data_IF_210432790070
#
_entry.id   IF_210432790070
#
_cell.length_a   1.000
_cell.length_b   1.000
_cell.length_c   1.000
_cell.angle_alpha   90.00
_cell.angle_beta   90.00
_cell.angle_gamma   90.00
#
_symmetry.space_group_name_H-M   'P 1'
#
loop_
_entity.id
_entity.type
_entity.pdbx_description
1 polymer ?
#
# COMPACT_ATOMS: atom_id res chain seq x y z
N UNK A 1 -27.66 -33.33 -7.34
CA UNK A 1 -27.23 -32.10 -7.97
C UNK A 1 -27.19 -31.23 -9.47
N UNK A 2 -27.80 -29.87 -9.43
CA UNK A 2 -28.25 -29.11 -10.46
C UNK A 2 -27.03 -29.22 -11.27
N UNK A 3 -27.13 -28.81 -12.74
CA UNK A 3 -25.71 -28.20 -13.39
C UNK A 3 -25.69 -27.04 -13.35
N UNK A 4 -24.53 -26.55 -13.21
CA UNK A 4 -24.04 -24.94 -13.26
C UNK A 4 -24.41 -24.51 -14.28
N UNK A 5 -25.09 -23.19 -14.58
CA UNK A 5 -25.76 -22.20 -15.71
C UNK A 5 -24.41 -20.99 -15.23
N UNK A 6 -23.08 -20.58 -16.30
CA UNK A 6 -22.96 -19.32 -16.43
C UNK A 6 -23.59 -18.49 -16.96
N UNK A 7 -23.77 -17.44 -15.52
CA UNK A 7 -24.49 -15.87 -15.60
C UNK A 7 -23.78 -15.40 -16.92
N UNK A 8 -25.21 -14.57 -17.25
CA UNK A 8 -25.06 -13.54 -19.01
C UNK A 8 -23.99 -12.36 -17.91
N UNK A 9 -23.54 -11.66 -18.84
CA UNK A 9 -22.77 -10.55 -18.45
C UNK A 9 -23.64 -9.45 -17.83
N UNK A 10 -23.08 -9.11 -16.68
CA UNK A 10 -23.83 -8.31 -15.24
C UNK A 10 -24.53 -7.10 -15.86
N UNK A 11 -25.52 -6.73 -15.25
CA UNK A 11 -26.69 -5.36 -15.35
C UNK A 11 -26.12 -4.47 -14.42
N UNK A 12 -24.42 -5.36 -13.61
CA UNK A 12 -23.64 -4.12 -12.82
C UNK A 12 -22.96 -2.96 -13.29
N UNK A 13 -23.24 -2.60 -14.78
CA UNK A 13 -22.38 -1.50 -15.28
C UNK A 13 -23.04 -0.37 -14.94
N UNK A 14 -24.87 0.11 -14.71
CA UNK A 14 -25.02 0.95 -14.69
C UNK A 14 -25.48 1.77 -13.46
N UNK A 15 -24.70 1.41 -12.13
CA UNK A 15 -24.88 1.83 -11.02
C UNK A 15 -23.99 2.70 -10.43
N UNK A 16 -22.93 2.69 -11.74
CA UNK A 16 -21.69 3.71 -10.85
C UNK A 16 -22.28 5.63 -11.12
N UNK A 17 -23.29 5.32 -11.40
CA UNK A 17 -23.88 7.15 -11.97
C UNK A 17 -24.44 7.52 -10.31
N UNK A 18 -23.84 8.97 -10.18
CA UNK A 18 -24.42 9.97 -9.46
C UNK A 18 -23.43 10.11 -7.71
N UNK A 19 -22.16 10.69 -7.78
CA UNK A 19 -22.42 12.15 -6.63
C UNK A 19 -21.47 13.35 -7.09
N UNK A 20 -22.54 14.28 -7.47
CA UNK A 20 -21.88 16.01 -7.94
C UNK A 20 -20.62 15.79 -8.61
N UNK A 21 -20.77 15.73 -9.51
CA UNK A 21 -19.66 16.34 -10.88
C UNK A 21 -20.55 17.05 -11.70
N UNK A 22 -20.85 18.38 -11.64
CA UNK A 22 -21.41 19.01 -12.12
C UNK A 22 -21.45 19.48 -13.54
N UNK A 23 -20.16 18.89 -14.55
CA UNK A 23 -19.94 18.77 -15.65
C UNK A 23 -18.70 17.30 -15.82
N UNK A 24 -19.07 16.53 -16.36
CA UNK A 24 -18.00 15.75 -17.25
C UNK A 24 -17.26 16.14 -17.88
N UNK A 25 -15.75 16.07 -17.69
CA UNK A 25 -14.61 17.13 -18.51
C UNK A 25 -14.72 16.33 -20.42
N UNK A 26 -14.61 17.14 -21.66
CA UNK A 26 -14.35 16.79 -22.45
C UNK A 26 -13.65 15.82 -22.57
N UNK A 27 -13.84 14.39 -23.35
CA UNK A 27 -13.01 13.98 -24.34
C UNK A 27 -11.19 14.70 -24.26
N UNK A 28 -10.69 14.85 -22.99
CA UNK A 28 -9.36 15.29 -23.69
C UNK A 28 -8.69 14.80 -24.47
N UNK A 29 -8.19 15.70 -25.37
CA UNK A 29 -7.02 15.52 -26.10
C UNK A 29 -6.01 15.07 -25.64
N UNK A 30 -4.57 14.53 -26.47
CA UNK A 30 -3.26 14.71 -25.96
C UNK A 30 -2.87 16.10 -24.76
N UNK A 31 -2.22 15.65 -23.72
CA UNK A 31 -2.01 16.56 -23.14
C UNK A 31 -1.08 17.95 -23.87
N UNK A 32 -1.54 18.85 -23.20
CA UNK A 32 -0.68 20.04 -23.96
C UNK A 32 0.10 20.96 -22.92
N UNK A 33 1.45 20.97 -23.34
CA UNK A 33 2.61 21.67 -22.51
C UNK A 33 2.99 22.73 -23.57
N UNK A 34 3.32 23.51 -22.48
CA UNK A 34 3.38 23.49 -20.99
C UNK A 34 1.88 23.37 -19.92
N UNK A 35 1.87 22.74 -19.20
CA UNK A 35 1.15 22.80 -18.38
C UNK A 35 0.58 24.50 -17.98
N UNK A 36 -0.59 24.41 -18.31
CA UNK A 36 -1.02 26.01 -18.38
C UNK A 36 -2.01 26.06 -17.30
N UNK A 37 -2.61 25.05 -16.38
CA UNK A 37 -3.32 25.01 -15.16
C UNK A 37 -2.17 24.77 -13.59
N UNK A 38 -2.10 25.63 -12.87
CA UNK A 38 -1.25 26.25 -11.57
C UNK A 38 -1.50 24.81 -10.77
N UNK A 39 -2.66 24.29 -10.61
CA UNK A 39 -2.81 23.21 -9.75
C UNK A 39 -1.90 21.88 -10.53
N UNK A 40 -2.40 21.74 -11.59
CA UNK A 40 -1.96 20.78 -12.73
C UNK A 40 -0.37 20.91 -11.94
N UNK A 41 0.26 21.78 -12.35
CA UNK A 41 2.12 22.11 -12.05
C UNK A 41 1.96 21.46 -11.08
N UNK A 42 1.69 21.94 -9.86
CA UNK A 42 1.64 21.45 -8.60
C UNK A 42 1.90 20.53 -8.45
N UNK A 43 0.27 19.56 -9.06
CA UNK A 43 0.05 18.23 -8.68
C UNK A 43 1.53 17.39 -9.21
N UNK A 44 1.97 18.18 -10.51
CA UNK A 44 2.89 16.76 -11.60
C UNK A 44 4.36 16.96 -10.47
N UNK A 45 4.50 17.99 -10.04
CA UNK A 45 6.03 18.50 -9.29
C UNK A 45 5.80 17.81 -7.93
N UNK A 46 4.50 17.51 -7.52
CA UNK A 46 4.20 17.00 -5.79
C UNK A 46 4.53 15.06 -6.34
N UNK A 47 3.98 14.70 -7.53
CA UNK A 47 4.40 13.28 -7.65
C UNK A 47 5.50 13.17 -8.21
N UNK A 48 6.62 14.09 -8.55
CA UNK A 48 7.39 13.66 -8.76
C UNK A 48 8.42 13.64 -7.66
N UNK A 49 8.05 14.68 -6.67
CA UNK A 49 9.21 14.80 -5.53
C UNK A 49 9.38 14.58 -4.20
N UNK A 50 7.27 13.97 -4.20
CA UNK A 50 7.04 13.35 -2.97
C UNK A 50 6.53 12.11 -3.16
N UNK A 51 5.81 11.24 -3.89
CA UNK A 51 5.39 10.32 -4.47
C UNK A 51 6.22 9.02 -5.05
N UNK A 52 6.67 9.27 -6.15
CA UNK A 52 7.40 8.17 -6.52
C UNK A 52 8.59 7.45 -6.00
N UNK A 53 9.43 8.11 -4.57
CA UNK A 53 10.13 7.49 -4.11
C UNK A 53 9.36 6.25 -3.30
N UNK A 54 7.98 6.26 -3.50
CA UNK A 54 7.23 5.24 -2.82
C UNK A 54 7.27 3.95 -3.42
N UNK A 55 7.19 4.48 -5.00
CA UNK A 55 7.22 3.34 -5.98
C UNK A 55 9.04 2.82 -6.56
N UNK A 56 9.74 3.45 -6.29
CA UNK A 56 11.02 3.42 -6.85
C UNK A 56 12.32 2.30 -6.28
N UNK A 57 11.57 2.21 -4.20
CA UNK A 57 12.51 1.38 -3.48
C UNK A 57 13.32 0.31 -4.52
N UNK A 58 12.97 -0.32 -5.27
CA UNK A 58 14.04 -1.52 -5.40
C UNK A 58 14.07 -1.27 -7.06
N UNK A 59 13.89 -0.13 -7.81
CA UNK A 59 14.24 -0.04 -8.66
C UNK A 59 15.54 1.01 -9.35
N UNK A 60 16.39 0.40 -9.92
CA UNK A 60 17.50 1.08 -10.06
C UNK A 60 17.48 2.50 -11.05
N UNK A 61 16.27 2.54 -11.87
CA UNK A 61 16.46 3.03 -12.93
C UNK A 61 15.14 4.41 -12.16
N UNK A 62 14.50 4.19 -10.92
CA UNK A 62 14.16 5.29 -10.05
C UNK A 62 12.56 5.28 -11.44
N UNK A 63 11.92 4.52 -11.92
CA UNK A 63 11.22 4.41 -13.51
C UNK A 63 9.51 5.31 -13.13
N UNK A 64 9.14 5.58 -12.10
CA UNK A 64 8.50 6.52 -11.45
C UNK A 64 8.73 7.70 -11.77
N UNK A 65 9.92 7.70 -10.90
CA UNK A 65 10.24 9.68 -10.86
C UNK A 65 10.80 9.92 -11.91
N UNK A 66 11.27 9.18 -13.12
CA UNK A 66 12.11 9.50 -14.47
C UNK A 66 11.57 9.03 -15.54
N UNK A 67 11.05 7.99 -15.71
CA UNK A 67 10.16 7.36 -17.18
C UNK A 67 8.64 7.84 -16.95
N UNK A 68 7.94 7.55 -16.28
CA UNK A 68 6.69 8.30 -16.30
C UNK A 68 6.46 9.42 -16.19
N UNK A 69 7.01 10.43 -15.99
CA UNK A 69 6.76 11.61 -16.02
C UNK A 69 6.94 12.28 -17.52
N UNK A 70 7.88 11.32 -18.16
CA UNK A 70 8.03 11.67 -19.43
C UNK A 70 6.74 11.12 -20.58
N UNK A 71 6.43 9.79 -20.49
CA UNK A 71 5.59 8.71 -20.77
C UNK A 71 4.10 10.15 -20.62
N UNK A 72 3.89 10.60 -18.96
CA UNK A 72 2.28 11.34 -18.87
C UNK A 72 2.64 12.64 -19.88
N UNK A 73 2.96 13.07 -20.46
CA UNK A 73 3.03 13.55 -21.76
C UNK A 73 2.04 13.13 -23.15
N UNK A 74 2.49 12.37 -23.46
CA UNK A 74 1.48 11.49 -24.39
C UNK A 74 0.99 10.71 -23.91
N UNK A 75 0.53 10.35 -22.56
CA UNK A 75 -0.43 9.37 -21.82
C UNK A 75 -1.61 10.28 -21.16
N UNK A 76 -2.39 10.52 -21.44
CA UNK A 76 -3.64 11.01 -20.32
C UNK A 76 -3.81 10.03 -19.13
N UNK A 77 -3.93 9.00 -19.55
CA UNK A 77 -4.45 8.14 -18.23
C UNK A 77 -3.13 8.39 -17.42
N UNK A 78 -1.68 8.06 -17.69
CA UNK A 78 -1.04 8.23 -17.10
C UNK A 78 -0.98 9.40 -16.06
N UNK A 79 -1.07 10.61 -16.87
CA UNK A 79 -0.74 12.33 -16.08
C UNK A 79 -1.82 12.22 -15.35
N UNK A 80 -3.53 12.00 -15.77
CA UNK A 80 -4.52 11.95 -14.45
C UNK A 80 -4.32 11.03 -12.94
N UNK A 81 -3.92 9.41 -13.60
CA UNK A 81 -3.31 8.96 -12.48
C UNK A 81 -2.25 9.24 -11.46
N UNK A 82 -1.33 10.33 -12.34
CA UNK A 82 -0.74 11.07 -11.06
C UNK A 82 -0.94 12.43 -10.64
N UNK A 83 -2.12 12.65 -11.15
CA UNK A 83 -3.00 13.57 -10.30
C UNK A 83 -3.78 13.24 -9.68
N UNK A 84 -4.55 12.55 -9.61
CA UNK A 84 -5.44 11.50 -8.82
C UNK A 84 -4.66 11.29 -7.57
N UNK A 85 -3.63 10.71 -7.56
CA UNK A 85 -2.86 10.48 -6.20
C UNK A 85 -1.89 11.34 -5.66
N UNK A 86 -1.11 12.66 -6.37
CA UNK A 86 -0.91 13.74 -5.86
C UNK A 86 -2.03 14.68 -4.98
N UNK A 87 -3.29 14.89 -5.65
CA UNK A 87 -4.11 15.65 -4.93
C UNK A 87 -5.03 14.87 -3.99
N UNK A 88 -5.03 13.22 -3.83
CA UNK A 88 -5.40 12.62 -3.06
C UNK A 88 -4.37 12.84 -1.42
N UNK A 89 -3.24 12.65 -2.04
CA UNK A 89 -2.14 12.23 -0.71
C UNK A 89 -2.23 14.21 -0.02
N UNK A 90 -2.08 15.02 -1.18
CA UNK A 90 -2.42 16.42 -0.53
C UNK A 90 -3.43 16.99 0.12
N UNK A 91 -4.91 16.40 -0.02
CA UNK A 91 -5.94 16.43 0.41
C UNK A 91 -6.17 15.81 1.95
N UNK A 92 -5.32 15.26 2.24
CA UNK A 92 -4.80 14.44 3.65
C UNK A 92 -3.64 15.16 4.68
N UNK A 93 -3.13 15.24 3.82
CA UNK A 93 -1.72 15.95 4.68
C UNK A 93 -1.32 17.79 4.11
N UNK A 94 -2.13 18.00 4.00
CA UNK A 94 -2.24 19.44 3.77
C UNK A 94 -3.29 20.12 5.26
N UNK A 95 -2.61 21.39 5.78
CA UNK A 95 -3.16 21.45 6.97
C UNK A 95 -4.17 23.13 6.79
N UNK A 96 -3.87 23.23 5.43
CA UNK A 96 -4.39 24.11 4.98
C UNK A 96 -6.04 23.93 4.63
N UNK A 97 -7.14 25.54 4.15
CA UNK A 97 -8.80 25.40 3.52
C UNK A 97 -8.22 24.66 1.91
N UNK A 98 -7.74 24.36 1.47
CA UNK A 98 -7.12 23.81 0.13
C UNK A 98 -7.51 22.19 -0.07
N UNK A 99 -7.57 21.65 1.22
CA UNK A 99 -8.23 20.25 1.72
C UNK A 99 -9.45 20.13 0.67
N UNK A 100 -10.03 20.93 0.93
CA UNK A 100 -11.06 20.41 0.08
C UNK A 100 -10.89 20.50 -1.55
N UNK A 101 -10.19 21.02 -2.04
CA UNK A 101 -9.81 21.97 -3.41
C UNK A 101 -9.33 20.38 -3.99
N UNK A 102 -8.20 20.00 -3.60
CA UNK A 102 -7.12 19.10 -3.10
C UNK A 102 -8.12 17.44 -3.21
N UNK A 103 -9.44 17.55 -2.49
CA UNK A 103 -10.37 16.41 -2.65
C UNK A 103 -11.00 16.28 -3.69
N UNK A 104 -11.35 17.12 -4.41
CA UNK A 104 -12.53 17.57 -5.40
C UNK A 104 -11.96 17.22 -6.65
N UNK A 105 -9.85 17.75 -6.67
CA UNK A 105 -9.34 16.85 -8.24
C UNK A 105 -9.33 15.63 -7.70
N UNK A 106 -8.74 15.19 -6.61
CA UNK A 106 -8.12 13.81 -6.71
C UNK A 106 -9.78 12.96 -7.31
N UNK A 107 -10.94 13.41 -6.85
CA UNK A 107 -12.13 12.14 -7.61
C UNK A 107 -12.19 12.99 -9.08
N UNK A 108 -12.15 14.17 -9.44
CA UNK A 108 -11.91 14.26 -10.83
C UNK A 108 -10.95 13.35 -11.86
N UNK A 109 -9.87 13.62 -11.40
CA UNK A 109 -8.61 12.98 -11.95
C UNK A 109 -8.94 11.19 -12.15
N UNK A 110 -9.08 11.20 -10.77
CA UNK A 110 -9.07 9.31 -10.85
C UNK A 110 -10.84 8.80 -11.52
N UNK A 111 -12.03 9.80 -11.43
CA UNK A 111 -12.96 9.40 -12.48
C UNK A 111 -12.64 9.43 -13.87
N UNK A 112 -11.79 10.63 -14.15
CA UNK A 112 -11.60 10.44 -15.58
C UNK A 112 -10.20 9.21 -16.19
N UNK A 113 -9.55 8.96 -15.43
CA UNK A 113 -8.96 7.41 -15.43
C UNK A 113 -10.23 6.34 -15.65
N UNK A 114 -11.31 6.26 -14.66
CA UNK A 114 -11.94 5.11 -14.80
C UNK A 114 -12.59 4.87 -16.14
N UNK A 115 -13.16 6.40 -16.20
CA UNK A 115 -13.57 6.60 -17.68
C UNK A 115 -12.92 5.90 -18.99
N UNK A 116 -11.53 6.47 -18.76
CA UNK A 116 -10.60 5.69 -19.96
C UNK A 116 -10.66 4.19 -20.04
N UNK A 117 -10.37 4.21 -18.96
CA UNK A 117 -9.96 2.22 -18.64
C UNK A 117 -11.70 1.54 -19.13
N UNK A 118 -12.95 1.51 -18.43
CA UNK A 118 -14.26 1.77 -18.94
C UNK A 118 -14.37 1.63 -20.57
N UNK A 119 -13.72 2.54 -21.13
CA UNK A 119 -14.01 2.73 -22.97
C UNK A 119 -12.85 1.67 -23.23
N UNK A 120 -11.81 1.35 -22.28
CA UNK A 120 -10.35 0.67 -23.52
C UNK A 120 -10.99 -0.86 -23.19
N UNK A 121 -11.64 -1.34 -21.92
CA UNK A 121 -12.31 -2.57 -21.45
C UNK A 121 -13.24 -3.01 -22.45
N UNK A 122 -14.17 -1.86 -23.16
CA UNK A 122 -15.57 -2.19 -24.07
C UNK A 122 -14.82 -2.13 -24.96
N UNK A 123 -13.68 -2.24 -25.81
CA UNK A 123 -13.46 -2.15 -27.40
C UNK A 123 -12.81 -3.42 -27.41
N UNK A 124 -13.95 -4.82 -28.12
CA UNK A 124 -13.22 -5.66 -28.47
C UNK A 124 -12.34 -6.20 -28.96
N UNK A 125 -11.43 -4.93 -29.39
CA UNK A 125 -10.15 -5.05 -30.10
C UNK A 125 -9.11 -4.67 -28.98
N UNK A 126 -9.41 -4.65 -27.68
CA UNK A 126 -8.55 -3.89 -26.79
C UNK A 126 -7.85 -4.96 -25.42
N UNK A 127 -8.42 -6.15 -25.96
CA UNK A 127 -8.26 -7.46 -25.18
C UNK A 127 -6.80 -7.86 -24.84
N UNK A 128 -6.04 -7.32 -26.05
CA UNK A 128 -4.45 -8.00 -26.45
C UNK A 128 -3.81 -6.61 -26.50
N UNK A 129 -4.07 -5.39 -25.43
CA UNK A 129 -3.59 -3.79 -25.70
C UNK A 129 -3.67 -3.29 -23.74
N UNK A 130 -3.49 -4.07 -23.13
CA UNK A 130 -2.88 -4.27 -22.23
C UNK A 130 -1.31 -3.34 -21.88
N UNK A 131 -1.14 -1.88 -22.31
CA UNK A 131 -0.20 -1.45 -21.96
C UNK A 131 0.51 -1.02 -21.42
N UNK A 132 1.85 -1.09 -20.97
CA UNK A 132 2.70 -0.25 -19.68
C UNK A 132 2.18 0.86 -18.86
N UNK A 133 1.60 1.94 -19.54
CA UNK A 133 0.95 2.73 -19.07
C UNK A 133 -0.45 2.28 -18.58
N UNK A 134 -0.92 1.40 -19.04
CA UNK A 134 -2.11 1.17 -18.15
C UNK A 134 -2.40 0.62 -16.92
N UNK A 135 -0.76 -0.38 -17.13
CA UNK A 135 -0.49 -1.02 -15.70
C UNK A 135 -0.27 -0.17 -14.31
N UNK A 136 0.46 0.63 -14.81
CA UNK A 136 1.65 1.80 -14.35
C UNK A 136 0.44 2.84 -13.41
N UNK A 137 -0.37 3.23 -14.41
CA UNK A 137 -1.49 3.84 -13.92
C UNK A 137 -2.65 2.84 -13.13
N UNK A 138 -3.01 1.77 -13.41
CA UNK A 138 -3.60 0.97 -12.51
C UNK A 138 -2.81 0.93 -10.76
N UNK A 139 -1.26 1.17 -11.05
CA UNK A 139 -0.39 0.92 -9.63
C UNK A 139 -0.68 2.01 -8.92
N UNK A 140 -0.37 3.33 -9.92
CA UNK A 140 -0.82 4.53 -8.89
C UNK A 140 -2.15 4.96 -8.44
N UNK A 141 -3.08 4.20 -9.51
CA UNK A 141 -4.25 4.59 -8.56
C UNK A 141 -4.81 3.28 -7.34
N UNK A 142 -4.04 2.63 -7.45
CA UNK A 142 -3.91 1.45 -6.42
C UNK A 142 -3.58 2.12 -5.26
N UNK A 143 -2.75 2.43 -4.97
CA UNK A 143 -1.83 3.30 -3.78
C UNK A 143 -2.75 4.21 -3.67
N UNK A 144 -3.59 5.44 -4.67
CA UNK A 144 -4.48 6.10 -4.02
C UNK A 144 -5.61 5.40 -3.52
N UNK A 145 -6.21 4.22 -3.74
CA UNK A 145 -7.03 3.23 -3.13
C UNK A 145 -7.00 3.05 -2.03
N UNK A 146 -5.89 2.61 -1.62
CA UNK A 146 -5.14 2.38 0.37
C UNK A 146 -5.12 3.61 0.67
N UNK A 147 -4.98 5.08 0.46
CA UNK A 147 -5.29 5.76 0.86
C UNK A 147 -7.01 6.40 1.21
N UNK A 148 -7.58 5.92 0.53
CA UNK A 148 -8.80 6.14 0.97
C UNK A 148 -9.65 5.62 1.56
N UNK A 149 -8.79 4.07 2.46
CA UNK A 149 -9.55 3.16 3.29
C UNK A 149 -9.85 4.09 4.71
N UNK A 150 -8.76 5.34 5.00
CA UNK A 150 -9.29 6.41 5.94
C UNK A 150 -10.56 7.15 5.97
N UNK A 151 -11.53 7.42 4.62
CA UNK A 151 -12.30 7.86 4.42
C UNK A 151 -13.62 7.36 5.29
N UNK A 152 -14.70 8.01 5.26
CA UNK A 152 -15.75 7.52 6.07
C UNK A 152 -16.87 7.17 4.83
N UNK A 153 -16.95 6.17 4.47
CA UNK A 153 -17.80 5.15 3.22
C UNK A 153 -19.35 6.17 3.39
N UNK A 154 -19.05 6.54 2.44
CA UNK A 154 -20.81 6.82 1.94
C UNK A 154 -21.09 5.90 1.42
N UNK A 155 -22.62 5.35 1.59
CA UNK A 155 -23.54 4.10 1.84
C UNK A 155 -23.40 3.59 0.77
N UNK A 156 -23.37 4.65 -0.61
CA UNK A 156 -23.77 3.78 -1.71
C UNK A 156 -23.02 3.90 -2.63
N UNK A 157 -21.10 3.81 -2.46
CA UNK A 157 -20.28 2.85 -3.00
C UNK A 157 -20.07 1.46 -2.58
N UNK A 158 -20.43 0.87 -1.72
CA UNK A 158 -20.42 -0.95 -1.80
C UNK A 158 -20.02 -1.64 -2.65
N UNK A 159 -20.79 -1.08 -4.42
CA UNK A 159 -20.32 -1.77 -5.13
C UNK A 159 -19.27 -1.76 -5.90
N UNK A 160 -18.29 -0.99 -5.78
CA UNK A 160 -17.26 -0.52 -6.43
C UNK A 160 -15.88 -0.98 -5.53
N UNK A 161 -15.86 -2.19 -4.39
CA UNK A 161 -15.07 -2.68 -3.69
C UNK A 161 -13.66 -3.94 -4.73
N UNK A 162 -13.72 -3.82 -5.87
CA UNK A 162 -13.23 -4.39 -6.34
C UNK A 162 -12.48 -3.83 -7.71
N UNK A 163 -12.33 -1.82 -7.58
CA UNK A 163 -11.60 -1.26 -8.06
C UNK A 163 -10.42 -1.58 -8.62
N UNK A 164 -10.28 -1.55 -10.40
CA UNK A 164 -8.48 -1.93 -11.10
C UNK A 164 -8.06 -3.15 -10.77
N UNK A 165 -8.17 -3.92 -9.87
CA UNK A 165 -7.34 -5.55 -9.43
C UNK A 165 -7.47 -6.47 -10.37
N UNK A 166 -8.28 -6.16 -10.86
CA UNK A 166 -8.71 -7.85 -12.32
C UNK A 166 -7.93 -7.59 -13.22
N UNK A 167 -7.76 -5.90 -13.74
CA UNK A 167 -6.73 -5.90 -14.56
C UNK A 167 -5.11 -5.92 -14.68
N UNK A 168 -4.96 -6.04 -13.39
CA UNK A 168 -3.14 -5.97 -12.87
C UNK A 168 -3.37 -7.29 -12.77
N UNK A 169 -3.73 -8.67 -12.31
CA UNK A 169 -3.47 -10.23 -12.05
C UNK A 169 -3.47 -10.24 -13.89
N UNK A 170 -4.58 -10.16 -14.45
CA UNK A 170 -4.44 -10.24 -16.53
C UNK A 170 -2.95 -9.89 -17.08
N UNK A 171 -2.85 -9.00 -16.66
CA UNK A 171 -1.35 -8.29 -17.46
C UNK A 171 -0.06 -8.99 -17.01
N UNK A 172 0.13 -9.40 -15.57
CA UNK A 172 1.09 -10.25 -15.22
C UNK A 172 1.13 -11.58 -15.91
N UNK A 173 -0.21 -12.24 -15.87
CA UNK A 173 -0.62 -13.44 -16.47
C UNK A 173 -0.26 -13.22 -17.95
N UNK A 174 0.08 -12.34 -18.22
CA UNK A 174 -0.23 -12.65 -20.31
C UNK A 174 0.64 -11.95 -20.37
N UNK A 175 1.50 -10.75 -20.13
CA UNK A 175 2.65 -10.57 -20.31
C UNK A 175 3.92 -10.80 -20.04
N UNK A 176 4.91 -10.40 -21.23
CA UNK A 176 6.89 -10.91 -20.66
C UNK A 176 7.30 -9.41 -20.12
N UNK A 177 7.52 -9.66 -18.96
CA UNK A 177 8.10 -8.61 -18.29
C UNK A 177 9.72 -8.48 -18.08
N UNK A 178 10.25 -7.66 -18.74
CA UNK A 178 11.81 -7.28 -19.62
C UNK A 178 11.93 -6.84 -18.18
N UNK A 179 13.48 -7.01 -17.37
CA UNK A 179 14.01 -6.05 -16.13
C UNK A 179 14.46 -4.85 -17.34
N UNK A 180 14.19 -3.84 -16.66
CA UNK A 180 14.18 -2.22 -16.67
C UNK A 180 13.42 -1.35 -17.18
N UNK A 181 12.39 -2.39 -17.93
CA UNK A 181 11.19 -1.70 -18.57
C UNK A 181 10.07 -1.13 -17.41
N UNK A 182 8.99 -0.38 -17.78
CA UNK A 182 7.52 0.52 -17.13
C UNK A 182 7.14 -0.92 -16.39
N UNK A 183 6.66 -2.04 -16.95
CA UNK A 183 5.89 -3.01 -16.57
C UNK A 183 6.68 -4.02 -15.43
N UNK A 184 8.11 -4.25 -16.09
CA UNK A 184 8.95 -5.18 -14.77
C UNK A 184 9.08 -4.06 -13.85
N UNK A 185 8.99 -2.54 -13.51
CA UNK A 185 9.09 -1.60 -12.37
C UNK A 185 7.88 -1.79 -11.43
N UNK A 186 6.35 -1.82 -12.52
CA UNK A 186 5.02 -1.68 -11.98
C UNK A 186 4.89 -3.22 -11.08
N UNK A 187 5.42 -4.62 -12.03
CA UNK A 187 5.74 -5.40 -10.84
C UNK A 187 5.62 -5.38 -9.32
N UNK A 188 7.11 -4.59 -9.64
CA UNK A 188 8.38 -4.91 -8.04
C UNK A 188 6.77 -3.66 -7.10
N UNK A 189 6.13 -2.99 -7.64
CA UNK A 189 5.27 -2.39 -6.84
C UNK A 189 4.20 -3.02 -6.62
N UNK A 190 3.65 -3.79 -7.18
CA UNK A 190 2.63 -4.90 -7.38
C UNK A 190 2.57 -5.45 -6.22
N UNK A 191 3.78 -6.07 -6.31
CA UNK A 191 4.69 -7.24 -5.43
C UNK A 191 3.96 -6.76 -3.82
N UNK A 192 4.58 -5.74 -3.49
CA UNK A 192 4.62 -4.87 -1.93
C UNK A 192 3.27 -4.81 -1.47
N UNK A 193 2.56 -4.11 -2.80
CA UNK A 193 0.94 -3.99 -2.16
C UNK A 193 0.17 -5.06 -2.20
N UNK A 194 0.08 -6.34 -2.47
CA UNK A 194 -0.09 -7.38 -2.54
C UNK A 194 0.63 -8.36 -1.11
N UNK A 195 1.61 -8.18 -0.52
CA UNK A 195 2.21 -8.17 0.54
C UNK A 195 1.46 -7.47 1.85
N UNK A 196 1.59 -5.96 1.44
CA UNK A 196 0.14 -5.53 2.36
C UNK A 196 -1.32 -5.89 2.35
N UNK A 197 -1.68 -5.79 1.27
CA UNK A 197 -3.12 -6.71 1.11
C UNK A 197 -3.37 -8.27 1.74
N UNK A 198 -2.16 -9.00 1.70
CA UNK A 198 -1.61 -10.67 1.81
C UNK A 198 -1.83 -10.73 3.77
N UNK A 199 -1.57 -9.31 4.20
CA UNK A 199 -1.12 -9.22 5.77
C UNK A 199 -2.01 -8.68 6.24
N UNK A 200 -2.61 -7.51 5.61
CA UNK A 200 -3.68 -7.17 6.30
C UNK A 200 -5.44 -7.86 6.41
N UNK A 201 -5.50 -8.88 5.02
CA UNK A 201 -6.40 -9.59 4.93
C UNK A 201 -5.89 -11.06 5.39
N UNK A 202 -4.95 -11.06 5.93
CA UNK A 202 -4.72 -12.83 6.30
C UNK A 202 -4.77 -13.64 5.08
N UNK A 203 -4.70 -13.36 3.86
CA UNK A 203 -4.96 -14.16 2.45
C UNK A 203 -3.43 -14.41 1.84
N UNK A 204 -3.00 -15.76 0.98
CA UNK A 204 -1.88 -15.33 -0.05
C UNK A 204 -2.17 -14.42 -1.00
N UNK A 205 -0.64 -13.84 -0.97
CA UNK A 205 -0.46 -12.81 -2.60
C UNK A 205 -1.10 -13.41 -3.89
N UNK A 206 -1.76 -12.95 -4.21
CA UNK A 206 -2.67 -13.39 -5.26
C UNK A 206 -1.94 -12.90 -7.25
N UNK A 207 -0.53 -12.32 -6.79
CA UNK A 207 0.15 -11.76 -8.18
C UNK A 207 1.10 -13.38 -8.57
N UNK A 208 1.00 -13.59 -9.68
CA UNK A 208 1.68 -14.33 -10.13
C UNK A 208 3.52 -14.31 -10.26
N UNK A 209 3.98 -15.04 -9.69
CA UNK A 209 5.19 -14.81 -9.16
C UNK A 209 6.12 -15.44 -9.90
N UNK A 210 5.55 -16.49 -10.88
CA UNK A 210 6.13 -17.10 -12.31
C UNK A 210 6.82 -17.06 -13.39
N UNK A 211 8.18 -15.66 -13.08
CA UNK A 211 8.26 -14.87 -14.15
C UNK A 211 9.88 -15.17 -14.36
N UNK A 212 10.63 -16.03 -14.65
CA UNK A 212 11.85 -16.20 -14.60
C UNK A 212 13.08 -15.39 -14.66
N UNK A 213 13.16 -14.93 -15.36
CA UNK A 213 13.80 -13.86 -16.50
C UNK A 213 13.40 -12.65 -15.60
N UNK A 214 12.76 -12.03 -14.12
CA UNK A 214 12.65 -11.11 -13.35
C UNK A 214 12.81 -11.35 -11.73
N UNK A 215 11.62 -13.06 -11.65
CA UNK A 215 11.78 -13.18 -10.32
C UNK A 215 13.23 -13.87 -9.97
N UNK A 216 13.88 -13.55 -9.26
CA UNK A 216 15.38 -14.37 -9.10
C UNK A 216 15.28 -14.39 -7.00
N UNK A 217 15.34 -16.13 -7.21
CA UNK A 217 15.17 -16.50 -5.62
C UNK A 217 16.87 -17.29 -5.63
N UNK A 218 17.60 -17.34 -6.52
CA UNK A 218 18.94 -17.92 -5.77
C UNK A 218 19.41 -16.56 -4.41
N UNK A 219 20.75 -17.30 -3.94
CA UNK A 219 21.30 -16.28 -2.83
C UNK A 219 22.73 -16.26 -3.55
N UNK A 220 22.82 -16.09 -4.86
CA UNK A 220 24.50 -15.71 -5.55
C UNK A 220 24.44 -14.48 -5.59
N UNK A 221 25.77 -13.69 -5.45
CA UNK A 221 26.51 -12.22 -5.22
C UNK A 221 25.48 -11.52 -6.35
N UNK A 222 24.94 -10.46 -6.26
CA UNK A 222 24.59 -9.58 -7.43
C UNK A 222 24.19 -8.28 -6.58
N UNK A 223 24.10 -7.28 -7.12
CA UNK A 223 23.82 -5.99 -6.64
C UNK A 223 22.39 -5.76 -6.00
N UNK A 224 22.25 -4.48 -5.35
CA UNK A 224 22.06 -4.11 -4.24
C UNK A 224 20.32 -4.22 -4.35
N UNK A 225 19.49 -4.07 -6.09
CA UNK A 225 18.60 -3.82 -5.81
C UNK A 225 17.67 -5.39 -5.90
N UNK A 226 18.81 -6.47 -6.45
CA UNK A 226 18.11 -7.69 -6.65
C UNK A 226 18.24 -8.11 -5.63
N UNK A 227 19.21 -7.96 -4.27
CA UNK A 227 19.38 -8.45 -2.86
C UNK A 227 17.91 -8.39 -2.34
N UNK A 228 17.41 -6.82 -2.23
CA UNK A 228 15.90 -6.25 -1.92
C UNK A 228 14.78 -6.82 -3.07
N UNK A 229 15.07 -7.15 -4.05
CA UNK A 229 13.70 -7.57 -4.19
C UNK A 229 13.53 -9.30 -4.20
N UNK A 230 14.67 -10.06 -3.90
CA UNK A 230 15.17 -11.46 -3.37
C UNK A 230 14.40 -11.14 -1.92
N UNK A 231 14.16 -10.30 -1.10
CA UNK A 231 13.69 -10.83 0.44
C UNK A 231 12.10 -10.27 -0.17
N UNK A 232 11.75 -9.39 -0.70
CA UNK A 232 10.36 -9.12 -1.06
C UNK A 232 9.70 -10.58 -1.54
N UNK A 233 10.13 -11.50 -2.49
CA UNK A 233 9.52 -12.01 -3.47
C UNK A 233 9.57 -13.53 -1.65
N UNK A 234 11.06 -13.85 -1.62
CA UNK A 234 10.50 -14.78 -0.33
C UNK A 234 9.85 -14.31 0.45
N UNK A 235 9.55 -12.76 1.07
CA UNK A 235 8.21 -12.78 1.45
C UNK A 235 6.96 -13.49 1.29
N UNK A 236 6.28 -12.83 0.09
CA UNK A 236 5.50 -13.38 -0.47
C UNK A 236 5.50 -14.99 -0.64
N UNK A 237 6.35 -15.54 -0.55
CA UNK A 237 6.73 -17.02 -0.57
C UNK A 237 6.31 -17.65 0.65
N UNK A 238 6.77 -16.90 1.69
CA UNK A 238 6.50 -17.31 3.42
C UNK A 238 4.98 -16.74 3.48
N UNK A 239 4.38 -16.07 3.27
CA UNK A 239 2.89 -15.28 3.09
C UNK A 239 1.78 -16.73 2.54
N UNK A 240 2.42 -16.92 1.33
CA UNK A 240 1.72 -17.98 0.91
C UNK A 240 1.86 -19.24 1.17
N UNK A 241 3.19 -19.46 2.06
CA UNK A 241 2.86 -20.75 2.74
C UNK A 241 2.39 -20.54 3.82
N UNK A 242 2.01 -19.48 4.75
CA UNK A 242 1.18 -19.34 6.15
C UNK A 242 -0.04 -19.25 5.27
N UNK A 243 -0.65 -18.45 4.66
CA UNK A 243 -2.00 -18.57 4.38
C UNK A 243 -2.83 -19.15 3.61
N UNK A 244 -2.01 -19.99 2.86
CA UNK A 244 -2.80 -21.34 1.75
C UNK A 244 -4.10 -21.88 2.19
N UNK A 245 -5.17 -21.72 1.95
CA UNK A 245 -6.13 -22.32 2.91
C UNK A 245 -6.28 -23.75 2.29
N UNK A 246 -5.64 -23.91 1.12
CA UNK A 246 -5.99 -25.65 0.15
C UNK A 246 -4.31 -26.05 0.59
N UNK A 247 -3.19 -25.57 1.18
CA UNK A 247 -2.74 -27.08 0.66
C UNK A 247 -1.65 -26.77 2.92
N UNK A 248 -1.96 -27.93 3.19
CA UNK A 248 -1.52 -28.07 4.26
C UNK A 248 0.02 -27.49 4.69
N UNK A 249 0.07 -27.38 5.49
CA UNK A 249 1.62 -26.32 6.07
C UNK A 249 2.21 -28.34 6.27
N UNK A 250 3.66 -28.15 5.57
CA UNK A 250 4.47 -28.89 5.92
C UNK A 250 5.43 -28.38 6.49
N UNK A 251 6.39 -29.55 7.10
CA UNK A 251 7.36 -28.87 8.11
C UNK A 251 8.68 -28.96 7.60
N UNK A 252 8.91 -29.55 6.39
CA UNK A 252 9.73 -29.66 5.74
C UNK A 252 10.18 -27.63 4.09
N UNK A 253 8.24 -27.52 4.09
CA UNK A 253 8.24 -26.31 3.33
C UNK A 253 8.95 -25.31 3.98
N UNK A 254 8.41 -25.71 5.24
CA UNK A 254 8.76 -24.76 6.54
C UNK A 254 10.32 -24.84 6.87
N UNK A 255 11.21 -25.79 7.18
CA UNK A 255 12.41 -25.51 7.00
C UNK A 255 13.15 -24.98 5.79
N UNK A 256 12.83 -25.38 4.10
CA UNK A 256 13.15 -24.72 3.12
C UNK A 256 13.58 -23.40 3.37
N UNK A 257 12.09 -22.69 3.73
CA UNK A 257 11.87 -21.12 3.96
C UNK A 257 12.53 -20.95 4.97
N UNK A 258 12.76 -21.32 6.27
CA UNK A 258 13.62 -20.63 6.87
C UNK A 258 15.51 -20.32 6.80
N UNK A 259 15.64 -22.14 6.07
CA UNK A 259 16.67 -22.03 5.31
C UNK A 259 16.93 -20.96 4.70
N UNK A 260 16.33 -20.83 3.62
CA UNK A 260 16.55 -19.42 2.20
C UNK A 260 16.79 -18.41 3.82
N UNK A 261 15.77 -17.82 4.55
CA UNK A 261 15.63 -16.70 5.00
C UNK A 261 17.41 -16.70 5.77
N UNK A 262 17.69 -17.26 6.71
CA UNK A 262 18.91 -17.68 6.93
C UNK A 262 20.20 -17.54 6.12
N UNK A 263 20.08 -18.38 5.15
CA UNK A 263 21.27 -18.29 3.89
C UNK A 263 21.15 -16.39 3.83
N UNK A 264 19.68 -15.81 3.30
CA UNK A 264 20.06 -14.48 3.22
C UNK A 264 20.74 -13.46 3.95
N UNK A 265 20.40 -13.84 5.56
CA UNK A 265 21.19 -13.09 6.52
C UNK A 265 22.81 -13.30 6.37
N UNK A 266 23.39 -14.50 5.81
CA UNK A 266 24.62 -14.70 5.70
C UNK A 266 25.25 -14.30 5.01
N UNK A 267 24.92 -13.96 3.48
CA UNK A 267 25.34 -13.86 2.21
C UNK A 267 24.92 -12.54 1.43
N UNK A 268 23.82 -11.90 2.33
CA UNK A 268 23.39 -10.14 2.21
C UNK A 268 24.86 -9.45 1.70
N UNK A 269 24.93 -8.51 0.95
CA UNK A 269 26.00 -7.64 0.66
C UNK A 269 26.13 -6.76 2.36
N UNK A 270 28.24 -6.57 2.41
CA UNK A 270 28.40 -5.60 3.86
C UNK A 270 27.33 -4.60 3.80
N UNK A 271 26.45 -3.39 3.26
CA UNK A 271 25.74 -2.82 2.99
C UNK A 271 24.54 -2.75 3.42
N UNK A 272 24.01 -3.87 3.85
CA UNK A 272 22.67 -4.28 4.51
C UNK A 272 23.03 -5.23 5.82
N UNK A 273 24.40 -5.43 6.23
CA UNK A 273 24.54 -6.25 7.57
C UNK A 273 24.61 -5.07 8.16
N UNK A 274 25.81 -4.12 8.01
CA UNK A 274 26.28 -3.00 8.55
C UNK A 274 25.44 -1.31 7.72
N UNK A 275 24.48 -0.95 8.82
CA UNK A 275 23.70 0.08 8.68
C UNK A 275 24.87 1.12 8.86
N UNK A 276 24.54 2.50 8.53
CA UNK A 276 25.11 3.70 8.33
C UNK A 276 25.29 4.20 10.35
N UNK A 277 24.34 3.59 10.66
CA UNK A 277 23.89 3.91 11.79
C UNK A 277 23.52 2.94 12.69
N UNK A 278 24.11 2.28 14.05
CA UNK A 278 23.30 1.86 14.98
C UNK A 278 23.17 1.98 16.33
N UNK A 279 22.42 2.37 16.99
CA UNK A 279 22.72 2.26 18.28
C UNK A 279 21.06 2.07 18.94
N UNK A 280 21.15 1.37 20.25
CA UNK A 280 20.03 1.31 21.37
C UNK A 280 19.95 2.08 22.38
N UNK A 281 19.61 3.43 22.63
CA UNK A 281 19.46 3.64 24.16
C UNK A 281 18.69 3.29 25.44
N UNK A 282 19.07 2.84 26.52
CA UNK A 282 18.16 2.60 27.19
C UNK A 282 16.57 3.40 27.75
N UNK A 283 16.62 4.45 27.25
CA UNK A 283 15.14 5.09 27.52
C UNK A 283 14.44 5.01 26.17
N UNK A 284 14.98 4.70 25.45
CA UNK A 284 14.21 4.04 23.94
C UNK A 284 13.86 2.57 23.32
N UNK A 285 12.59 2.66 23.46
CA UNK A 285 11.66 1.30 23.04
C UNK A 285 12.10 0.66 21.95
N UNK A 286 12.20 1.30 20.88
CA UNK A 286 12.48 0.89 19.13
C UNK A 286 14.35 1.39 19.25
N UNK A 287 15.58 0.66 18.56
CA UNK A 287 16.55 1.02 18.26
C UNK A 287 17.00 2.09 17.12
N UNK A 288 17.76 2.48 16.90
CA UNK A 288 17.89 3.96 15.98
C UNK A 288 19.13 3.37 14.75
N UNK A 289 18.29 3.28 13.74
CA UNK A 289 19.13 2.25 12.97
C UNK A 289 18.99 3.40 11.08
N UNK A 290 19.93 3.10 10.79
CA UNK A 290 19.83 4.46 9.81
C UNK A 290 20.97 3.30 8.65
N UNK A 291 19.81 3.51 7.12
CA UNK A 291 20.31 3.08 6.16
C UNK A 291 20.47 4.48 5.14
N UNK A 292 21.54 3.89 3.97
CA UNK A 292 21.58 5.17 3.07
C UNK A 292 20.74 5.03 1.49
N UNK A 293 20.43 4.20 1.75
CA UNK A 293 19.27 3.30 -0.07
C UNK A 293 18.13 2.77 0.83
N UNK A 294 17.13 3.06 -0.28
CA UNK A 294 15.36 2.43 -0.16
C UNK A 294 15.53 1.11 -0.04
N UNK A 295 16.30 0.97 -1.15
CA UNK A 295 16.65 -0.52 -1.30
C UNK A 295 16.79 -1.78 -0.14
N UNK A 296 17.70 -1.09 0.92
CA UNK A 296 18.09 -1.60 2.30
C UNK A 296 17.19 -1.44 2.89
N UNK A 297 16.44 -0.61 3.29
CA UNK A 297 15.58 -0.35 4.39
C UNK A 297 14.55 -1.65 4.13
N UNK A 298 13.63 -1.66 2.92
CA UNK A 298 12.64 -2.20 2.01
C UNK A 298 13.36 -4.04 2.42
N UNK A 299 14.46 -3.94 1.61
CA UNK A 299 15.28 -5.44 1.58
C UNK A 299 14.89 -5.93 2.88
N UNK A 300 16.02 -5.64 4.23
CA UNK A 300 16.05 -5.64 4.98
C UNK A 300 14.15 -6.10 6.09
N UNK A 301 13.95 -4.74 5.72
CA UNK A 301 12.31 -5.09 6.56
C UNK A 301 11.79 -6.19 6.05
N UNK A 302 10.95 -6.41 4.36
CA UNK A 302 10.52 -7.86 4.10
C UNK A 302 11.52 -9.21 4.43
N UNK A 303 12.93 -9.34 4.59
CA UNK A 303 13.19 -10.13 5.35
C UNK A 303 12.70 -10.52 6.83
N UNK A 304 12.87 -9.14 7.80
CA UNK A 304 12.50 -9.81 8.77
C UNK A 304 10.88 -9.55 8.73
N UNK A 305 10.17 -9.59 8.06
CA UNK A 305 8.81 -9.83 7.84
C UNK A 305 8.43 -11.21 7.72
N UNK A 306 9.11 -11.61 6.59
CA UNK A 306 9.17 -13.22 6.34
C UNK A 306 9.58 -14.17 7.57
N UNK A 307 10.77 -13.65 8.30
CA UNK A 307 11.46 -14.13 9.63
C UNK A 307 10.26 -14.07 10.51
N UNK A 308 9.50 -13.15 10.39
CA UNK A 308 8.23 -12.89 11.81
C UNK A 308 7.53 -13.94 11.17
N UNK A 309 6.69 -14.06 10.11
CA UNK A 309 5.76 -14.82 9.78
C UNK A 309 5.82 -16.37 10.06
N UNK A 310 7.64 -17.04 9.97
CA UNK A 310 7.45 -18.47 10.36
C UNK A 310 7.97 -18.65 11.43
N UNK A 311 8.34 -17.54 12.54
CA UNK A 311 8.42 -17.71 13.89
C UNK A 311 6.88 -17.56 14.33
N UNK A 312 5.68 -16.87 14.00
CA UNK A 312 4.70 -17.27 14.48
C UNK A 312 3.85 -18.15 13.98
N UNK A 313 4.03 -18.81 13.18
CA UNK A 313 3.97 -19.87 12.34
C UNK A 313 4.12 -21.29 13.22
N UNK A 314 5.58 -20.80 13.36
CA UNK A 314 5.95 -22.71 14.61
C UNK A 314 5.51 -22.50 15.57
N UNK A 315 4.93 -21.13 16.42
CA UNK A 315 4.18 -21.39 17.67
C UNK A 315 2.72 -21.34 17.52
N UNK A 316 2.18 -21.22 16.31
CA UNK A 316 0.74 -21.65 16.39
C UNK A 316 0.26 -22.43 15.28
N UNK A 317 1.61 -23.50 14.70
CA UNK A 317 1.13 -25.11 13.69
C UNK A 317 1.19 -26.20 14.80
N UNK A 318 1.11 -25.54 16.48
CA UNK A 318 0.84 -26.78 17.83
C UNK A 318 1.64 -28.06 17.27
N UNK A 319 3.06 -27.46 16.69
CA UNK A 319 4.25 -28.35 17.19
C UNK A 319 4.30 -28.78 18.83
N UNK A 320 4.60 -29.90 19.12
CA UNK A 320 5.56 -29.84 20.30
C UNK A 320 6.46 -29.35 20.47
N UNK A 321 6.58 -28.07 21.11
CA UNK A 321 6.88 -26.86 21.14
C UNK A 321 6.90 -26.47 23.05
N UNK A 322 7.73 -26.67 23.77
CA UNK A 322 8.16 -26.64 24.75
C UNK A 322 7.65 -25.13 25.52
N UNK A 323 6.71 -24.84 26.65
CA UNK A 323 6.49 -23.45 27.12
C UNK A 323 7.63 -22.44 27.10
N UNK A 324 8.94 -23.02 27.60
CA UNK A 324 10.05 -22.16 27.62
C UNK A 324 10.59 -21.54 25.93
N UNK A 325 10.36 -22.85 24.92
CA UNK A 325 10.62 -22.72 23.80
C UNK A 325 10.22 -21.79 23.40
N UNK A 326 8.60 -21.79 23.54
CA UNK A 326 7.58 -20.90 22.89
C UNK A 326 7.69 -19.12 23.40
N UNK A 327 8.12 -19.02 24.93
CA UNK A 327 8.79 -17.46 25.45
C UNK A 327 10.08 -16.98 24.52
N UNK A 328 10.94 -17.65 24.63
CA UNK A 328 12.42 -18.11 23.98
C UNK A 328 11.56 -17.22 22.62
N UNK A 329 10.99 -17.78 21.49
CA UNK A 329 10.12 -17.72 20.23
C UNK A 329 9.70 -16.49 20.40
N UNK A 330 8.43 -15.95 20.72
CA UNK A 330 8.49 -14.92 21.44
C UNK A 330 9.19 -13.81 21.69
N UNK A 331 10.02 -13.90 22.58
CA UNK A 331 11.08 -12.59 22.96
C UNK A 331 11.74 -12.29 21.64
N UNK A 332 12.19 -13.27 20.56
CA UNK A 332 12.71 -13.02 19.13
C UNK A 332 11.50 -12.35 18.45
N UNK A 333 10.32 -12.63 18.42
CA UNK A 333 9.05 -12.44 17.47
C UNK A 333 9.53 -10.45 18.08
N UNK A 334 9.09 -9.93 19.34
CA UNK A 334 8.95 -8.74 19.94
C UNK A 334 10.42 -8.15 19.71
N UNK A 335 11.40 -8.30 19.34
CA UNK A 335 12.88 -7.96 19.32
C UNK A 335 12.77 -7.94 17.99
N UNK A 336 12.60 -8.74 17.09
CA UNK A 336 12.26 -8.43 15.54
C UNK A 336 11.24 -7.33 15.35
N UNK A 337 10.48 -7.11 15.56
CA UNK A 337 9.21 -5.95 15.85
C UNK A 337 9.57 -4.61 16.08
N UNK A 338 10.50 -4.43 17.30
CA UNK A 338 11.35 -3.42 17.51
C UNK A 338 12.34 -3.30 16.60
N UNK A 339 12.76 -3.94 15.79
CA UNK A 339 13.60 -3.69 14.70
C UNK A 339 13.55 -3.07 13.71
N UNK A 340 12.33 -3.53 13.47
CA UNK A 340 11.88 -3.08 11.64
C UNK A 340 10.83 -1.63 12.13
N UNK A 341 10.47 -1.69 13.67
CA UNK A 341 9.68 0.05 13.87
C UNK A 341 11.04 0.66 14.18
N UNK A 342 12.50 0.04 14.24
CA UNK A 342 13.35 1.11 14.43
C UNK A 342 14.24 1.79 12.97
N UNK A 343 14.19 0.50 12.16
CA UNK A 343 14.66 0.82 10.84
C UNK A 343 13.39 1.67 10.03
N UNK A 344 11.82 1.72 10.49
CA UNK A 344 11.34 2.79 9.47
C UNK A 344 11.32 4.41 10.48
N UNK A 345 11.18 4.04 11.31
CA UNK A 345 11.69 5.58 12.20
C UNK A 345 13.01 6.43 12.24
N UNK A 346 13.76 5.16 11.87
CA UNK A 346 15.21 5.74 11.08
C UNK A 346 15.58 6.23 9.85
N UNK A 347 14.67 6.07 8.94
CA UNK A 347 14.70 6.11 7.38
C UNK A 347 13.39 7.17 6.90
N UNK A 348 12.68 7.69 7.73
CA UNK A 348 11.32 8.94 7.54
C UNK A 348 11.91 9.23 5.96
N UNK A 349 12.86 9.69 5.31
CA UNK A 349 13.31 9.89 3.83
C UNK A 349 12.88 9.03 3.16
N UNK A 350 12.41 7.68 3.57
CA UNK A 350 11.31 6.78 2.32
C UNK A 350 10.67 6.57 3.47
N UNK A 351 9.14 6.76 3.00
CA UNK A 351 8.16 6.41 3.65
C UNK A 351 7.75 4.92 3.54
N UNK A 352 7.89 3.93 2.59
CA UNK A 352 7.66 3.08 2.92
C UNK A 352 8.08 2.67 3.94
N UNK A 353 8.80 2.65 4.10
CA UNK A 353 10.03 1.69 5.40
C UNK A 353 8.79 2.10 6.82
N UNK A 354 7.97 3.30 6.83
CA UNK A 354 7.19 3.24 8.10
C UNK A 354 6.08 2.63 7.55
N UNK A 355 5.24 2.06 6.70
CA UNK A 355 4.29 1.76 5.98
C UNK A 355 5.11 -0.24 6.58
N UNK A 356 5.93 -0.32 6.54
CA UNK A 356 6.33 -1.28 6.57
C UNK A 356 6.54 -2.19 8.20
N UNK A 357 6.80 -1.15 8.89
CA UNK A 357 6.58 -0.94 10.60
C UNK A 357 5.15 -0.99 11.22
N UNK A 358 4.24 -0.30 10.10
CA UNK A 358 2.82 -0.54 10.36
C UNK A 358 2.42 -1.91 10.22
N UNK A 359 2.49 -2.81 9.38
CA UNK A 359 2.37 -4.12 8.75
C UNK A 359 3.07 -5.08 10.12
N UNK A 360 3.89 -4.88 10.54
CA UNK A 360 4.30 -5.42 11.60
C UNK A 360 4.19 -5.38 13.02
N UNK A 361 3.76 -4.22 13.04
CA UNK A 361 3.01 -3.80 14.21
C UNK A 361 1.51 -4.15 14.33
N UNK A 362 0.27 -3.96 13.33
CA UNK A 362 -0.50 -4.31 12.82
C UNK A 362 -0.84 -6.20 12.96
N UNK A 363 0.48 -6.75 12.52
CA UNK A 363 0.43 -8.84 12.62
C UNK A 363 0.68 -9.25 14.17
N UNK A 364 1.79 -8.34 14.12
CA UNK A 364 2.81 -8.90 15.80
C UNK A 364 2.57 -8.10 17.14
N UNK A 365 1.78 -6.89 16.70
CA UNK A 365 1.74 -6.00 18.47
C UNK A 365 0.86 -6.96 19.54
N UNK A 366 0.22 -8.08 19.40
CA UNK A 366 -0.63 -8.31 20.18
C UNK A 366 0.74 -9.45 20.92
N UNK A 367 1.39 -9.45 20.89
CA UNK A 367 3.03 -10.23 20.90
C UNK A 367 3.25 -9.44 22.48
N UNK A 368 2.88 -7.84 22.71
CA UNK A 368 3.49 -6.86 23.25
C UNK A 368 2.65 -6.60 24.66
N UNK A 369 2.72 -6.58 25.73
CA UNK A 369 2.53 -6.16 27.04
C UNK A 369 2.95 -4.80 27.61
N UNK A 370 3.72 -4.73 27.31
CA UNK A 370 4.22 -3.05 28.09
C UNK A 370 3.61 -2.00 27.56
N UNK A 371 3.47 -1.24 28.35
CA UNK A 371 2.67 0.25 27.95
C UNK A 371 3.10 1.25 27.31
N UNK A 372 4.89 1.02 27.28
CA UNK A 372 5.62 2.33 26.80
C UNK A 372 5.69 1.06 25.50
N UNK A 373 5.95 -0.27 25.12
CA UNK A 373 5.73 -0.76 24.05
C UNK A 373 4.73 -0.08 23.16
N UNK A 374 3.37 -0.52 23.88
CA UNK A 374 2.15 -0.54 22.93
C UNK A 374 1.64 1.33 22.44
N UNK A 375 2.34 2.38 23.46
CA UNK A 375 2.41 3.63 23.40
C UNK A 375 3.43 4.15 22.29
N UNK A 376 4.33 3.68 22.06
CA UNK A 376 5.58 3.86 20.65
C UNK A 376 5.05 3.35 19.69
N UNK A 377 4.36 1.80 19.48
CA UNK A 377 3.86 1.38 18.16
C UNK A 377 2.43 2.54 17.85
N UNK A 378 1.78 2.96 18.71
CA UNK A 378 0.66 4.03 18.76
C UNK A 378 0.86 5.38 17.75
N UNK A 379 1.95 5.34 18.49
CA UNK A 379 2.41 6.90 17.55
C UNK A 379 3.28 6.45 16.84
N UNK A 380 3.98 5.46 15.89
CA UNK A 380 3.80 5.17 14.84
C UNK A 380 3.03 5.05 14.04
N UNK A 381 1.90 4.38 14.30
CA UNK A 381 0.50 4.63 13.32
C UNK A 381 0.07 5.77 13.07
N UNK A 382 0.13 6.70 14.51
CA UNK A 382 -0.25 8.06 13.99
C UNK A 382 0.25 8.86 13.15
N UNK A 383 1.62 8.57 13.30
CA UNK A 383 2.34 9.52 12.71
C UNK A 383 2.61 9.53 11.36
N UNK A 384 1.99 7.95 11.04
CA UNK A 384 2.25 7.24 9.90
C UNK A 384 1.29 7.86 8.52
N UNK A 385 0.05 7.70 9.64
CA UNK A 385 -1.37 8.29 9.12
C UNK A 385 -1.23 9.84 8.85
N UNK A 386 -0.84 10.61 9.50
CA UNK A 386 -0.79 12.63 9.68
C UNK A 386 0.18 12.48 8.63
N UNK A 387 1.58 11.86 8.70
CA UNK A 387 1.86 12.60 7.45
C UNK A 387 2.57 11.73 5.64
N UNK A 388 1.46 10.83 5.61
CA UNK A 388 1.87 9.97 4.72
C UNK A 388 0.20 9.61 4.35
N UNK A 389 -0.99 10.11 4.71
CA UNK A 389 -1.84 9.65 4.10
C UNK A 389 -2.03 8.21 3.90
N UNK A 390 -1.91 7.46 5.37
CA UNK A 390 -2.05 5.73 5.30
C UNK A 390 -2.82 5.70 6.34
N UNK A 391 -3.63 4.92 5.99
CA UNK A 391 -5.23 4.51 7.17
C UNK A 391 -4.41 3.63 8.27
N UNK A 392 -4.48 4.41 9.23
CA UNK A 392 -4.21 3.18 10.72
C UNK A 392 -5.09 3.16 11.54
N UNK A 393 -6.08 3.79 11.54
CA UNK A 393 -7.15 4.10 12.62
C UNK A 393 -7.86 2.68 13.04
N UNK A 394 -7.94 1.57 12.05
CA UNK A 394 -8.55 0.43 12.18
C UNK A 394 -7.43 -0.18 12.87
N UNK A 395 -6.52 -0.25 12.72
CA UNK A 395 -5.12 -1.09 13.23
C UNK A 395 -5.12 -0.79 14.94
N UNK A 396 -5.52 0.55 15.23
CA UNK A 396 -4.86 1.14 16.57
C UNK A 396 -6.40 0.72 17.50
N UNK A 397 -7.83 0.78 16.75
CA UNK A 397 -8.81 0.34 17.47
C UNK A 397 -8.84 -1.25 18.24
N UNK A 398 -7.98 -1.91 16.93
CA UNK A 398 -7.99 -3.34 16.96
C UNK A 398 -6.91 -3.72 18.25
N UNK A 399 -5.76 -2.93 18.20
CA UNK A 399 -5.13 -3.17 18.77
C UNK A 399 -5.40 -2.73 20.54
N UNK A 400 -5.32 -1.29 20.56
CA UNK A 400 -6.24 -1.30 21.96
C UNK A 400 -7.42 -2.10 22.58
N UNK A 401 -8.07 -3.04 22.15
CA UNK A 401 -8.73 -3.87 22.00
C UNK A 401 -8.22 -5.24 22.46
N UNK A 402 -7.38 -5.46 21.67
CA UNK A 402 -6.33 -6.84 21.58
C UNK A 402 -5.48 -6.21 23.73
N UNK A 403 -5.17 -5.27 23.48
CA UNK A 403 -4.17 -5.29 24.76
C UNK A 403 -5.29 -4.53 25.96
N UNK A 404 -6.27 -4.47 25.86
CA UNK A 404 -7.30 -4.15 26.92
C UNK A 404 -7.58 -2.64 27.25
N UNK A 405 -6.99 -1.60 26.63
CA UNK A 405 -6.82 -0.25 26.72
C UNK A 405 -8.02 0.34 26.24
N UNK A 406 -9.00 0.12 27.31
CA UNK A 406 -10.50 0.05 26.99
C UNK A 406 -11.04 1.86 27.14
N UNK A 407 -10.44 2.54 27.95
CA UNK A 407 -10.30 4.12 28.25
C UNK A 407 -9.65 4.79 27.19
N UNK A 408 -8.92 4.91 26.40
CA UNK A 408 -8.55 5.10 24.85
C UNK A 408 -9.22 4.47 23.75
N UNK A 409 -9.70 3.28 23.74
CA UNK A 409 -10.63 3.21 22.88
C UNK A 409 -11.70 4.00 22.88
N UNK A 410 -12.43 4.06 24.11
CA UNK A 410 -13.95 4.56 24.36
C UNK A 410 -13.32 6.18 23.79
N UNK A 411 -12.10 7.25 23.91
CA UNK A 411 -12.40 7.83 23.66
C UNK A 411 -11.60 8.45 22.08
N UNK A 412 -11.43 7.27 21.45
CA UNK A 412 -11.33 7.49 20.14
C UNK A 412 -12.47 7.03 19.40
N UNK A 413 -12.98 6.18 19.25
CA UNK A 413 -14.49 5.83 19.09
C UNK A 413 -15.41 6.96 18.96
N UNK A 414 -15.12 7.55 20.13
CA UNK A 414 -16.43 9.01 20.30
C UNK A 414 -15.80 10.04 19.84
N UNK A 415 -14.28 10.04 19.51
CA UNK A 415 -13.75 11.38 18.91
C UNK A 415 -14.06 10.99 17.24
N UNK A 416 -14.27 9.94 16.59
CA UNK A 416 -14.36 9.59 14.90
C UNK A 416 -15.88 10.39 14.69
N UNK A 417 -16.83 9.20 15.54
CA UNK A 417 -18.15 9.73 15.68
C UNK A 417 -18.76 11.29 16.03
N UNK A 418 -18.06 11.98 16.71
CA UNK A 418 -18.15 13.58 16.14
C UNK A 418 -17.88 13.81 15.69
N UNK A 419 -16.72 14.05 14.88
CA UNK A 419 -15.83 14.24 13.45
C UNK A 419 -17.18 14.05 12.23
N UNK A 420 -17.52 12.65 12.50
CA UNK A 420 -18.40 12.68 11.27
C UNK A 420 -19.85 12.75 11.32
N UNK A 421 -20.56 13.60 12.22
CA UNK A 421 -21.60 14.15 12.77
C UNK A 421 -21.67 15.72 12.38
N UNK A 422 -19.96 16.17 12.82
CA UNK A 422 -20.02 17.51 11.58
C UNK A 422 -19.75 17.47 10.45
N UNK A 423 -18.99 16.84 10.02
CA UNK A 423 -18.62 16.50 8.57
C UNK A 423 -20.24 16.48 7.38
N UNK A 424 -21.00 15.91 8.02
CA UNK A 424 -22.36 15.88 7.74
C UNK A 424 -23.26 17.09 7.90
N UNK A 425 -23.08 17.09 9.35
CA UNK A 425 -23.74 19.12 9.52
C UNK A 425 -23.34 20.23 8.29
N UNK A 426 -22.11 20.48 7.89
CA UNK A 426 -21.86 20.94 7.08
C UNK A 426 -22.03 20.69 5.49
N UNK A 427 -21.92 19.27 5.41
CA UNK A 427 -22.87 18.85 4.08
C UNK A 427 -24.41 19.57 4.09
N UNK A 428 -25.55 19.33 4.99
CA UNK A 428 -26.66 20.03 5.07
C UNK A 428 -26.40 21.34 4.83
N UNK A 429 -25.68 22.68 5.44
CA UNK A 429 -25.43 23.70 5.70
C UNK A 429 -24.88 24.65 4.18
N UNK A 430 -24.63 23.70 3.09
CA UNK A 430 -24.51 24.17 1.99
C UNK A 430 -25.19 24.16 0.74
N UNK A 431 -26.44 23.68 1.43
CA UNK A 431 -27.65 23.50 0.08
C UNK A 431 -28.48 24.56 0.17
N UNK A 432 -28.78 25.15 0.63
CA UNK A 432 -29.78 26.17 1.91
C UNK A 432 -29.55 27.59 1.75
N UNK A 433 -28.87 27.95 0.47
CA UNK A 433 -28.51 29.22 0.35
C UNK A 433 -28.85 30.22 -1.04
N UNK A 434 -29.59 30.01 -1.50
CA UNK A 434 -30.34 30.56 -2.73
C UNK A 434 -31.53 30.51 -2.82
N UNK A 435 -32.45 30.99 -2.69
CA UNK A 435 -33.94 31.34 -2.89
C UNK A 435 -35.07 32.25 -1.53
N UNK A 436 -34.55 33.78 -1.81
CA UNK A 436 -35.44 34.89 -1.24
C UNK A 436 -35.35 35.99 -1.36
N UNK A 437 -35.05 36.09 -3.28
CA UNK A 437 -35.51 37.66 -3.15
C UNK A 437 -36.44 38.03 -4.09
N UNK A 438 -37.74 37.83 -3.58
CA UNK A 438 -38.94 38.33 -4.29
C UNK A 438 -40.31 38.79 -3.51
N UNK A 439 -40.63 40.28 -4.04
CA UNK A 439 -42.05 40.49 -4.16
C UNK A 439 -42.75 40.35 -2.54
N UNK A 440 -42.76 41.93 -1.94
CA UNK A 440 -43.74 42.58 -2.16
C UNK A 440 -43.84 43.86 -1.13
N UNK A 441 -44.45 44.92 -2.69
CA UNK A 441 -45.14 46.45 -2.04
C UNK A 441 -45.84 46.36 -1.15
#
# INVERSE_FOLDING_TARGET
>A
MPPFQPASPPTRLRLMMISSVLDPPPPLGPPKWPLEDEDEACLFRHFVQKLAVWLDLCDPNHTFETVVPQRARDSPILLNAMFALSARHLSQTCNDDRKWHYHELAGRYNYACIKMINSLLGDARYQSSWTEHLFAAAIILQVMEEMNAALPVDTANQAADQGHLPGMYRFVETEFLEPGTLGAASFWVALRQEIYSAVTKRQPVRLNLDHPDLVDRSLEQTDEYTWANRAIVHCADVLNFCFNPERRPSLRRWEELFRWNQGWSERQPRSYREPLFRQHRDSAVFPEIWYHRSCQVIGVQHHLLAKLFLLDHRIRSGSPVTAGESDEVQEVIRKTVREICGIGYGNQWTPPGIFTACMAISAFGAYFRSVEDQDAMLAILEQTEKNHARPTEGVILDLLQIWGRHDLLVRRTRAAHWTQRCACSFRLTGEDGETSQEDKR
#
